data_IF_256956409071
#
_entry.id   IF_256956409071
#
_cell.length_a   1.000
_cell.length_b   1.000
_cell.length_c   1.000
_cell.angle_alpha   90.00
_cell.angle_beta   90.00
_cell.angle_gamma   90.00
#
_symmetry.space_group_name_H-M   'P 1'
#
loop_
_entity.id
_entity.type
_entity.pdbx_description
1 polymer ?
#
# COMPACT_ATOMS: atom_id res chain seq x y z
N UNK A 1 -0.30 18.64 13.30
CA UNK A 1 1.12 18.63 12.55
C UNK A 1 0.28 19.71 11.26
N UNK A 2 0.06 20.73 10.78
CA UNK A 2 -0.64 21.21 9.26
C UNK A 2 0.75 21.11 8.19
N UNK A 3 -0.04 19.89 7.51
CA UNK A 3 1.39 19.66 6.56
C UNK A 3 1.06 20.69 5.52
N UNK A 4 2.64 21.88 5.39
CA UNK A 4 2.14 22.81 4.57
C UNK A 4 2.17 22.63 2.83
N UNK A 5 1.23 23.00 2.22
CA UNK A 5 0.19 23.07 1.05
C UNK A 5 1.53 22.26 0.29
N UNK A 6 2.75 22.41 0.18
CA UNK A 6 3.97 22.29 -0.92
C UNK A 6 4.45 20.72 -0.74
N UNK A 7 3.89 20.05 0.30
CA UNK A 7 3.95 18.33 0.85
C UNK A 7 3.07 17.95 -0.39
N UNK A 8 1.96 18.34 -0.45
CA UNK A 8 0.56 18.17 -1.48
C UNK A 8 0.92 17.92 -2.64
N UNK A 9 1.44 18.92 -2.77
CA UNK A 9 2.12 18.99 -4.61
C UNK A 9 2.91 18.57 -4.73
N UNK A 10 4.74 18.80 -3.77
CA UNK A 10 4.90 17.06 -4.14
C UNK A 10 4.63 15.70 -4.13
N UNK A 11 3.42 15.45 -3.48
CA UNK A 11 3.11 14.18 -3.19
C UNK A 11 2.26 14.45 -4.72
N UNK A 12 1.69 15.02 -5.41
CA UNK A 12 0.69 15.29 -6.39
C UNK A 12 1.74 14.84 -7.76
N UNK A 13 2.79 15.64 -7.59
CA UNK A 13 3.83 15.54 -8.70
C UNK A 13 4.98 13.91 -8.77
N UNK A 14 4.66 13.14 -7.61
CA UNK A 14 5.67 12.17 -7.02
C UNK A 14 4.52 11.26 -7.79
N UNK A 15 3.01 11.09 -7.61
CA UNK A 15 1.81 10.40 -8.16
C UNK A 15 1.66 10.59 -9.67
N UNK A 16 2.19 11.73 -10.16
CA UNK A 16 1.72 11.78 -12.21
C UNK A 16 3.13 11.54 -11.96
N UNK A 17 3.96 11.55 -11.83
CA UNK A 17 5.29 10.53 -12.17
C UNK A 17 5.48 9.46 -12.20
N UNK A 18 5.16 8.22 -10.78
CA UNK A 18 4.82 7.06 -11.25
C UNK A 18 3.33 6.96 -12.13
N UNK A 19 2.39 7.89 -12.49
CA UNK A 19 1.56 7.11 -13.32
C UNK A 19 2.20 7.35 -14.95
N UNK A 20 3.12 8.23 -14.96
CA UNK A 20 4.05 8.24 -16.51
C UNK A 20 4.71 7.23 -16.88
N UNK A 21 5.42 6.62 -15.34
CA UNK A 21 6.17 5.56 -15.69
C UNK A 21 5.79 4.19 -15.55
N UNK A 22 4.80 4.15 -15.13
CA UNK A 22 4.13 2.71 -15.83
C UNK A 22 3.34 2.89 -17.36
N UNK A 23 2.56 3.67 -17.39
CA UNK A 23 1.78 3.94 -18.74
C UNK A 23 3.15 4.03 -20.12
N UNK A 24 4.35 4.53 -19.61
CA UNK A 24 5.52 4.38 -20.36
C UNK A 24 6.41 3.18 -20.51
N UNK A 25 5.84 2.42 -19.21
CA UNK A 25 6.54 1.02 -19.07
C UNK A 25 5.35 0.32 -20.00
N UNK A 26 4.36 -0.01 -19.97
CA UNK A 26 3.36 -0.46 -20.33
C UNK A 26 3.42 -0.51 -21.77
N UNK A 27 3.95 1.03 -22.61
CA UNK A 27 3.69 1.34 -23.98
C UNK A 27 5.04 0.51 -24.67
N UNK A 28 6.26 0.90 -23.59
CA UNK A 28 7.74 0.23 -24.28
C UNK A 28 7.09 -1.89 -24.27
N UNK A 29 6.44 -2.07 -23.27
CA UNK A 29 6.51 -3.58 -23.94
C UNK A 29 5.27 -3.80 -24.79
N UNK A 30 4.55 -3.20 -24.51
CA UNK A 30 3.34 -3.14 -26.12
C UNK A 30 4.04 -3.41 -27.80
N UNK A 31 5.07 -2.16 -27.40
CA UNK A 31 5.27 -1.66 -28.73
C UNK A 31 6.99 -3.01 -29.00
N UNK A 32 7.45 -3.32 -28.13
CA UNK A 32 8.94 -4.07 -28.05
C UNK A 32 8.40 -5.69 -27.63
N UNK A 33 7.38 -5.83 -27.44
CA UNK A 33 6.83 -7.48 -27.01
C UNK A 33 7.13 -8.42 -28.16
N UNK A 34 6.70 -7.94 -29.44
CA UNK A 34 6.97 -8.93 -30.07
C UNK A 34 8.09 -8.04 -31.50
N UNK A 35 9.39 -8.63 -30.68
CA UNK A 35 10.89 -7.79 -31.42
C UNK A 35 11.32 -9.45 -31.89
N UNK A 36 12.35 -9.24 -32.66
CA UNK A 36 13.10 -10.08 -33.82
C UNK A 36 14.13 -10.74 -32.37
N UNK A 37 14.44 -11.16 -32.00
CA UNK A 37 14.75 -11.46 -30.55
C UNK A 37 16.08 -12.17 -31.18
N UNK A 38 17.21 -11.46 -31.44
CA UNK A 38 18.46 -12.30 -31.50
C UNK A 38 19.09 -12.90 -30.78
N UNK A 39 18.57 -13.60 -29.87
CA UNK A 39 18.89 -14.74 -28.91
C UNK A 39 19.48 -13.90 -27.78
N UNK A 40 20.75 -14.22 -27.07
CA UNK A 40 21.49 -14.46 -25.94
C UNK A 40 21.96 -12.99 -25.39
N UNK A 41 21.94 -12.01 -26.08
CA UNK A 41 22.22 -10.81 -25.69
C UNK A 41 21.20 -9.54 -26.20
N UNK A 42 19.86 -9.82 -26.63
CA UNK A 42 18.76 -9.05 -26.89
C UNK A 42 18.33 -8.08 -25.65
N UNK A 43 19.32 -6.37 -26.08
CA UNK A 43 18.59 -5.54 -25.25
C UNK A 43 17.22 -5.24 -24.80
N UNK A 44 16.02 -5.26 -25.49
CA UNK A 44 15.46 -5.65 -25.45
C UNK A 44 14.59 -6.49 -24.42
N UNK A 45 15.07 -7.44 -24.18
CA UNK A 45 14.85 -8.34 -22.96
C UNK A 45 15.37 -7.97 -21.97
N UNK A 46 16.34 -7.66 -22.11
CA UNK A 46 17.02 -7.46 -20.62
C UNK A 46 16.52 -6.36 -19.86
N UNK A 47 15.75 -5.29 -20.65
CA UNK A 47 14.83 -3.92 -20.40
C UNK A 47 13.47 -4.72 -19.71
N UNK A 48 12.96 -5.51 -20.58
CA UNK A 48 11.76 -6.28 -20.30
C UNK A 48 11.49 -6.69 -19.29
N UNK A 49 13.15 -7.55 -18.80
CA UNK A 49 13.04 -8.28 -17.85
C UNK A 49 12.80 -7.18 -16.12
N UNK A 50 14.01 -6.27 -16.37
CA UNK A 50 14.58 -5.46 -15.60
C UNK A 50 12.71 -4.70 -14.95
N UNK A 51 12.28 -4.25 -16.00
CA UNK A 51 10.65 -3.98 -15.92
C UNK A 51 9.85 -4.73 -15.32
N UNK A 52 9.80 -6.54 -15.71
CA UNK A 52 8.65 -7.46 -14.99
C UNK A 52 9.23 -7.51 -13.45
N UNK A 53 10.34 -7.39 -13.02
CA UNK A 53 11.21 -7.28 -11.64
C UNK A 53 10.50 -5.71 -10.78
N UNK A 54 11.00 -4.86 -11.56
CA UNK A 54 10.38 -3.95 -10.90
C UNK A 54 8.54 -3.64 -11.06
N UNK A 55 7.52 -4.33 -11.84
CA UNK A 55 6.24 -4.08 -12.02
C UNK A 55 6.23 -5.35 -10.43
N UNK A 56 6.54 -6.68 -10.61
CA UNK A 56 6.19 -7.66 -9.83
C UNK A 56 7.00 -7.40 -8.44
N UNK A 57 7.74 -6.27 -7.53
CA UNK A 57 7.95 -5.58 -6.60
C UNK A 57 7.01 -4.61 -6.10
N UNK A 58 6.90 -3.94 -7.33
CA UNK A 58 5.30 -2.69 -6.98
C UNK A 58 4.56 -3.78 -6.40
N UNK A 59 3.61 -4.64 -7.22
CA UNK A 59 2.26 -5.59 -6.88
C UNK A 59 2.51 -6.17 -5.39
N UNK A 60 3.67 -7.17 -5.08
CA UNK A 60 3.94 -7.31 -3.54
C UNK A 60 3.92 -6.29 -2.70
N UNK A 61 4.10 -4.89 -2.76
CA UNK A 61 4.22 -3.82 -1.98
C UNK A 61 2.77 -3.41 -1.85
N UNK A 62 2.03 -3.62 -3.06
CA UNK A 62 0.42 -3.25 -3.09
C UNK A 62 -0.47 -4.52 -2.11
N UNK A 63 -0.01 -5.46 -2.57
CA UNK A 63 -1.25 -6.37 -1.43
C UNK A 63 -0.03 -6.42 -0.38
N UNK A 64 0.97 -6.56 0.02
CA UNK A 64 1.27 -6.25 1.41
C UNK A 64 0.32 -5.01 1.97
N UNK A 65 0.25 -4.04 1.83
CA UNK A 65 -0.03 -2.98 2.19
C UNK A 65 -1.69 -2.79 2.21
N UNK A 66 -2.67 -3.80 1.23
CA UNK A 66 -4.00 -4.42 1.31
C UNK A 66 -3.89 -4.99 2.45
N UNK A 67 -3.24 -6.19 2.30
CA UNK A 67 -3.34 -7.20 3.58
C UNK A 67 -3.51 -6.52 4.71
N UNK A 68 -2.06 -5.58 4.98
CA UNK A 68 -1.97 -5.04 6.40
C UNK A 68 -3.46 -4.09 6.50
N UNK A 69 -3.75 -3.39 5.94
CA UNK A 69 -5.10 -2.54 5.80
C UNK A 69 -6.07 -3.49 6.65
N UNK A 70 -5.98 -4.55 5.29
CA UNK A 70 -7.51 -5.76 5.64
C UNK A 70 -7.14 -5.85 7.27
N UNK A 71 -6.25 -6.28 7.79
CA UNK A 71 -6.05 -6.80 8.90
C UNK A 71 -6.09 -6.25 10.06
N UNK A 72 -5.59 -4.84 10.22
CA UNK A 72 -6.01 -3.61 11.27
C UNK A 72 -7.13 -3.18 10.95
N UNK A 73 -7.98 -2.99 9.98
CA UNK A 73 -9.41 -2.95 9.84
C UNK A 73 -10.20 -4.48 10.87
N UNK A 74 -9.63 -5.01 10.54
CA UNK A 74 -10.64 -6.47 11.09
C UNK A 74 -10.31 -6.09 12.53
N UNK A 75 -8.96 -5.90 12.80
CA UNK A 75 -9.09 -6.07 14.71
C UNK A 75 -9.96 -4.82 15.28
N UNK A 76 -9.28 -3.47 14.52
CA UNK A 76 -10.54 -2.53 14.95
C UNK A 76 -11.88 -3.03 15.48
N UNK A 77 -12.23 -3.75 14.30
CA UNK A 77 -13.64 -4.03 14.53
C UNK A 77 -13.91 -5.21 15.06
N UNK A 78 -13.07 -5.75 15.67
CA UNK A 78 -13.01 -6.74 16.78
C UNK A 78 -13.01 -6.56 17.71
N UNK A 79 -12.37 -5.53 17.74
CA UNK A 79 -11.65 -4.72 19.93
C UNK A 79 -13.10 -4.42 20.46
N UNK A 80 -14.45 -3.81 19.88
CA UNK A 80 -15.44 -3.57 20.32
C UNK A 80 -16.20 -4.72 20.85
N UNK A 81 -16.13 -5.85 20.16
CA UNK A 81 -17.27 -7.12 20.33
C UNK A 81 -16.18 -8.09 21.13
N UNK A 82 -14.56 -7.79 21.70
CA UNK A 82 -13.76 -8.61 22.97
C UNK A 82 -14.10 -7.36 23.90
N UNK A 83 -13.82 -6.65 23.92
CA UNK A 83 -13.82 -5.34 24.92
C UNK A 83 -14.91 -4.77 24.68
N UNK A 84 -16.18 -4.08 24.46
CA UNK A 84 -17.44 -3.73 24.82
C UNK A 84 -17.77 -4.22 25.64
N UNK A 85 -18.22 -5.68 25.76
CA UNK A 85 -19.20 -6.25 26.64
C UNK A 85 -18.09 -5.99 28.20
N UNK A 86 -16.81 -5.94 28.16
CA UNK A 86 -15.77 -5.83 29.52
C UNK A 86 -16.59 -4.46 30.07
N UNK A 87 -16.03 -3.62 28.93
CA UNK A 87 -15.87 -2.30 29.45
C UNK A 87 -17.59 -1.51 29.83
N UNK A 88 -18.60 -1.90 28.99
CA UNK A 88 -20.20 -2.03 29.41
C UNK A 88 -20.26 -2.01 31.04
N UNK A 89 -19.75 -3.10 31.39
CA UNK A 89 -20.02 -3.54 32.58
C UNK A 89 -19.25 -2.63 33.97
N UNK A 90 -18.37 -1.98 33.43
CA UNK A 90 -17.74 -0.87 34.46
C UNK A 90 -18.02 0.26 34.33
N UNK A 91 -18.96 0.81 34.42
CA UNK A 91 -19.85 1.86 35.28
C UNK A 91 -18.65 2.80 35.77
N UNK A 92 -18.45 4.09 35.65
CA UNK A 92 -17.25 4.93 36.07
C UNK A 92 -17.77 4.70 37.66
N UNK A 93 -19.23 5.19 38.24
CA UNK A 93 -19.25 4.68 39.38
C UNK A 93 -18.43 3.45 39.94
N UNK A 94 -18.77 2.20 39.67
CA UNK A 94 -18.59 0.89 39.85
C UNK A 94 -16.65 1.19 40.20
N UNK A 95 -16.12 1.37 39.26
CA UNK A 95 -14.81 2.19 39.30
C UNK A 95 -14.33 3.28 40.42
N UNK A 96 -14.97 3.89 41.13
CA UNK A 96 -14.84 5.06 41.60
C UNK A 96 -14.89 4.44 43.06
N UNK A 97 -15.90 3.65 43.38
CA UNK A 97 -16.29 3.06 44.82
C UNK A 97 -15.11 1.82 45.15
N UNK A 98 -14.37 1.30 44.04
CA UNK A 98 -13.04 0.50 44.83
C UNK A 98 -11.80 1.47 44.83
N UNK A 99 -11.44 2.68 44.57
CA UNK A 99 -10.57 3.43 45.03
C UNK A 99 -10.04 4.51 46.09
N UNK A 100 -11.92 4.25 46.62
CA UNK A 100 -12.34 5.18 48.10
C UNK A 100 -12.12 3.70 49.26
N UNK A 101 -12.09 3.09 48.65
CA UNK A 101 -12.00 1.74 49.76
C UNK A 101 -10.10 1.29 49.87
#
# INVERSE_FOLDING_TARGET
MKAGNNNKILAAIICVLIVFTILSATGFAFLHGEHDCRGIHCAVCDRLNDLANASKGLGDGIDAFFTALLISAAFLKALPKLFGKRLSVISLISLKVRMDN
#
